data_IF_003513511101
#
_entry.id   IF_003513511101
#
_cell.length_a   1.000
_cell.length_b   1.000
_cell.length_c   1.000
_cell.angle_alpha   90.00
_cell.angle_beta   90.00
_cell.angle_gamma   90.00
#
_symmetry.space_group_name_H-M   'P 1'
#
loop_
_entity.id
_entity.type
_entity.pdbx_description
1 polymer ?
#
# COMPACT_ATOMS: atom_id res chain seq x y z
N UNK A 1 -28.73 3.85 -51.72
CA UNK A 1 -27.91 3.68 -50.49
C UNK A 1 -27.83 5.35 -49.69
N UNK A 2 -28.85 5.29 -48.58
CA UNK A 2 -28.79 6.37 -48.15
C UNK A 2 -29.39 6.25 -46.72
N UNK A 3 -29.59 5.22 -46.20
CA UNK A 3 -30.35 4.75 -44.96
C UNK A 3 -30.11 4.22 -44.11
N UNK A 4 -28.72 3.64 -44.04
CA UNK A 4 -27.80 2.65 -42.96
C UNK A 4 -27.01 3.52 -41.84
N UNK A 5 -26.88 4.93 -41.92
CA UNK A 5 -25.84 5.84 -40.90
C UNK A 5 -26.97 5.72 -39.83
N UNK A 6 -27.99 5.64 -40.05
CA UNK A 6 -29.24 6.02 -38.45
C UNK A 6 -28.61 5.29 -37.59
N UNK A 7 -28.63 4.26 -37.61
CA UNK A 7 -28.67 2.61 -36.34
C UNK A 7 -27.08 2.95 -36.19
N UNK A 8 -26.29 3.83 -36.37
CA UNK A 8 -24.92 3.64 -35.45
C UNK A 8 -24.25 4.80 -34.35
N UNK A 9 -25.72 5.80 -34.40
CA UNK A 9 -25.68 6.63 -33.18
C UNK A 9 -26.26 6.14 -32.01
N UNK A 10 -26.95 5.19 -31.90
CA UNK A 10 -27.36 5.22 -30.37
C UNK A 10 -27.13 3.29 -29.84
N UNK A 11 -25.38 3.73 -30.17
CA UNK A 11 -24.60 2.57 -29.37
C UNK A 11 -23.39 2.90 -28.52
N UNK A 12 -23.58 4.30 -28.95
CA UNK A 12 -22.63 4.87 -27.70
C UNK A 12 -22.75 5.51 -26.71
N UNK A 13 -23.96 5.27 -26.77
CA UNK A 13 -24.59 6.06 -25.25
C UNK A 13 -24.42 5.52 -23.76
N UNK A 14 -23.63 4.22 -24.01
CA UNK A 14 -23.00 3.95 -22.38
C UNK A 14 -21.95 4.77 -22.08
N UNK A 15 -22.17 5.75 -22.12
CA UNK A 15 -21.25 7.06 -21.59
C UNK A 15 -21.02 6.15 -20.16
N UNK A 16 -19.68 6.02 -19.53
CA UNK A 16 -19.47 5.30 -18.21
C UNK A 16 -20.48 5.37 -17.20
N UNK A 17 -21.15 4.88 -17.05
CA UNK A 17 -21.78 4.52 -15.53
C UNK A 17 -20.38 3.77 -14.90
N UNK A 18 -19.28 5.04 -14.04
CA UNK A 18 -18.33 4.72 -13.79
C UNK A 18 -19.37 3.72 -12.54
N UNK A 19 -19.22 2.94 -12.49
CA UNK A 19 -19.42 1.79 -11.41
C UNK A 19 -19.23 1.78 -10.06
N UNK A 20 -18.94 2.79 -9.27
CA UNK A 20 -18.27 2.95 -8.21
C UNK A 20 -18.08 1.28 -7.51
N UNK A 21 -17.16 0.73 -7.22
CA UNK A 21 -16.82 -0.21 -6.77
C UNK A 21 -17.40 -0.66 -5.74
N UNK A 22 -18.16 -1.32 -4.68
CA UNK A 22 -18.87 -1.61 -3.72
C UNK A 22 -17.58 -1.76 -2.40
N UNK A 23 -17.54 -1.72 -1.73
CA UNK A 23 -17.23 -1.39 -0.27
C UNK A 23 -16.22 -2.25 -0.11
N UNK A 24 -16.86 -3.57 -0.23
CA UNK A 24 -15.81 -5.03 -0.09
C UNK A 24 -14.95 -5.01 -1.18
N UNK A 25 -15.23 -4.85 -2.13
CA UNK A 25 -14.00 -4.57 -3.39
C UNK A 25 -12.69 -3.60 -3.06
N UNK A 26 -13.28 -2.52 -2.88
CA UNK A 26 -12.55 -1.46 -2.19
C UNK A 26 -11.07 -1.75 -1.07
N UNK A 27 -12.02 -2.57 -0.02
CA UNK A 27 -11.00 -2.90 0.78
C UNK A 27 -10.21 -4.41 0.65
N UNK A 28 -10.73 -5.05 0.01
CA UNK A 28 -10.09 -6.32 -0.58
C UNK A 28 -8.87 -6.08 -1.67
N UNK A 29 -9.33 -4.93 -2.25
CA UNK A 29 -8.43 -4.33 -3.29
C UNK A 29 -6.85 -3.81 -2.47
N UNK A 30 -7.61 -3.29 -1.12
CA UNK A 30 -6.49 -2.03 -0.73
C UNK A 30 -5.67 -2.68 -0.02
N UNK A 31 -6.61 -3.97 0.96
CA UNK A 31 -5.89 -4.85 1.15
C UNK A 31 -4.72 -5.61 0.84
N UNK A 32 -5.24 -6.53 -0.15
CA UNK A 32 -3.95 -6.71 -0.87
C UNK A 32 -2.89 -6.28 -1.35
N UNK A 33 -3.03 -4.74 -1.45
CA UNK A 33 -2.07 -4.09 -2.35
C UNK A 33 -1.17 -3.59 -0.82
N UNK A 34 -1.74 -3.38 -0.05
CA UNK A 34 -1.05 -2.94 1.20
C UNK A 34 0.28 -4.33 1.75
N UNK A 35 0.04 -5.52 1.71
CA UNK A 35 0.83 -6.59 1.95
C UNK A 35 2.21 -6.57 1.90
N UNK A 36 3.07 -6.09 0.49
CA UNK A 36 4.23 -5.63 0.65
C UNK A 36 4.93 -4.92 1.68
N UNK A 37 4.14 -4.16 1.92
CA UNK A 37 4.27 -2.49 2.67
C UNK A 37 4.16 -3.12 4.11
N UNK A 38 2.86 -3.99 4.72
CA UNK A 38 3.11 -4.52 5.89
C UNK A 38 4.51 -5.33 6.28
N UNK A 39 4.74 -6.29 5.18
CA UNK A 39 6.05 -7.22 4.97
C UNK A 39 6.97 -6.45 5.42
N UNK A 40 7.43 -5.65 4.66
CA UNK A 40 8.31 -4.67 4.82
C UNK A 40 8.68 -3.90 6.14
N UNK A 41 7.10 -3.32 6.75
CA UNK A 41 7.18 -2.54 7.90
C UNK A 41 7.60 -3.05 9.03
N UNK A 42 6.88 -4.73 8.79
CA UNK A 42 7.60 -5.72 9.99
C UNK A 42 9.13 -5.82 10.38
N UNK A 43 9.24 -6.29 9.22
CA UNK A 43 10.93 -6.61 8.64
C UNK A 43 12.47 -5.46 9.08
N UNK A 44 11.11 -4.30 8.80
CA UNK A 44 12.46 -3.28 8.89
C UNK A 44 12.33 -2.81 10.59
N UNK A 45 11.62 -3.28 11.51
CA UNK A 45 11.73 -3.32 12.71
C UNK A 45 13.05 -4.09 13.18
N UNK A 46 12.70 -5.82 12.83
CA UNK A 46 13.58 -6.29 12.77
C UNK A 46 14.80 -6.82 12.22
N UNK A 47 14.93 -5.81 11.43
CA UNK A 47 16.62 -5.59 10.94
C UNK A 47 17.07 -4.55 11.59
N UNK A 48 16.60 -3.42 11.89
CA UNK A 48 17.09 -2.45 13.05
C UNK A 48 17.53 -3.34 14.38
N UNK A 49 16.37 -3.98 15.02
CA UNK A 49 17.00 -3.89 16.25
C UNK A 49 17.89 -5.80 16.45
N UNK A 50 18.07 -6.55 14.99
CA UNK A 50 19.34 -7.18 14.94
C UNK A 50 20.16 -6.48 14.38
N UNK A 51 20.75 -5.12 13.85
CA UNK A 51 22.07 -4.61 13.11
C UNK A 51 22.00 -5.09 11.51
N UNK A 52 21.05 -4.96 10.96
CA UNK A 52 20.95 -5.61 9.55
C UNK A 52 20.95 -4.74 8.50
N UNK A 53 21.82 -3.53 8.09
CA UNK A 53 21.49 -2.31 7.66
C UNK A 53 21.01 -2.47 6.07
N UNK A 54 22.10 -3.68 5.19
CA UNK A 54 22.52 -4.41 4.45
C UNK A 54 20.76 -4.53 4.03
N UNK A 55 19.80 -5.57 4.49
CA UNK A 55 18.57 -5.84 4.41
C UNK A 55 17.67 -4.54 4.61
N UNK A 56 17.76 -3.59 5.38
CA UNK A 56 17.02 -2.43 5.12
C UNK A 56 16.93 -1.60 3.94
N UNK A 57 18.22 -1.66 3.32
CA UNK A 57 18.32 -0.91 1.94
C UNK A 57 17.54 -2.12 0.86
N UNK A 58 18.02 -3.20 1.13
CA UNK A 58 17.01 -4.10 0.01
C UNK A 58 14.94 -4.02 0.05
N UNK A 59 14.96 -3.67 1.24
CA UNK A 59 13.20 -3.83 1.31
C UNK A 59 12.68 -2.62 0.13
N UNK A 60 13.08 -1.35 0.02
CA UNK A 60 12.71 -0.70 -1.36
C UNK A 60 13.06 -1.93 -2.39
N UNK A 61 13.50 -2.47 -3.24
CA UNK A 61 13.97 -3.46 -3.79
C UNK A 61 12.59 -4.65 -3.86
N UNK A 62 12.54 -5.33 -3.09
CA UNK A 62 11.69 -6.35 -2.76
C UNK A 62 9.96 -6.37 -2.69
N UNK A 63 9.74 -4.17 -2.19
CA UNK A 63 8.79 -4.27 -2.67
C UNK A 63 7.96 -3.66 -4.20
N UNK A 64 9.65 -3.31 -4.43
CA UNK A 64 9.18 -2.90 -5.98
C UNK A 64 9.25 -3.89 -7.13
N UNK A 65 9.45 -4.81 -6.57
CA UNK A 65 9.89 -6.27 -7.62
C UNK A 65 8.50 -6.95 -7.44
N UNK A 66 7.86 -6.54 -6.54
CA UNK A 66 6.49 -7.99 -6.42
C UNK A 66 5.72 -7.37 -7.59
N UNK A 67 5.06 -8.53 -7.58
CA UNK A 67 4.10 -8.55 -8.81
C UNK A 67 2.36 -7.62 -8.33
N UNK A 68 2.57 -7.44 -7.09
CA UNK A 68 1.28 -6.32 -6.09
C UNK A 68 1.74 -5.34 -7.08
N UNK A 69 3.14 -4.70 -7.01
CA UNK A 69 3.24 -3.68 -6.96
C UNK A 69 3.28 -2.67 -8.69
N UNK A 70 4.27 -4.35 -9.58
CA UNK A 70 4.12 -4.20 -10.81
C UNK A 70 2.78 -4.08 -11.30
N UNK A 71 1.90 -4.74 -10.89
CA UNK A 71 0.83 -4.81 -11.61
C UNK A 71 -0.28 -3.66 -11.16
N UNK A 72 -0.20 -3.24 -9.99
CA UNK A 72 -1.25 -1.77 -9.43
C UNK A 72 -1.07 -0.58 -10.47
N UNK A 73 -2.00 0.28 -10.43
CA UNK A 73 -1.66 1.65 -11.41
C UNK A 73 -1.29 2.73 -10.71
N UNK A 74 -0.66 3.87 -11.50
CA UNK A 74 0.48 4.46 -11.37
C UNK A 74 0.41 5.10 -9.84
N UNK A 75 -0.95 6.12 -9.61
CA UNK A 75 -1.48 6.22 -8.47
C UNK A 75 -1.53 5.47 -7.03
N UNK A 76 -1.79 4.24 -7.55
CA UNK A 76 -1.29 3.39 -6.55
C UNK A 76 0.28 3.09 -5.61
N UNK A 77 0.40 3.15 -7.03
CA UNK A 77 2.06 2.69 -7.13
C UNK A 77 3.15 4.01 -6.28
N UNK A 78 2.89 4.89 -6.63
CA UNK A 78 3.15 6.39 -6.07
C UNK A 78 2.84 6.14 -4.62
N UNK A 79 1.46 5.89 -3.51
CA UNK A 79 0.96 5.45 -2.98
C UNK A 79 1.98 4.89 -1.96
N UNK A 80 1.97 3.56 -2.53
CA UNK A 80 2.79 2.31 -1.85
C UNK A 80 4.69 3.14 -2.03
N UNK A 81 5.32 3.51 -2.80
CA UNK A 81 6.10 4.63 -2.85
C UNK A 81 6.41 5.30 -1.87
N UNK A 82 5.07 6.31 -1.60
CA UNK A 82 5.32 7.73 -0.38
C UNK A 82 5.28 6.31 0.84
N UNK A 83 4.46 5.57 1.05
CA UNK A 83 4.85 4.95 2.43
C UNK A 83 5.66 4.33 2.68
N UNK A 84 6.07 3.28 1.69
CA UNK A 84 6.95 3.00 2.43
C UNK A 84 8.54 3.83 2.96
N UNK A 85 9.29 5.13 1.72
CA UNK A 85 9.85 5.65 1.83
C UNK A 85 10.31 6.98 2.71
N UNK A 86 8.72 7.60 2.90
CA UNK A 86 8.79 8.61 4.04
C UNK A 86 7.94 7.88 4.91
N UNK A 87 7.44 7.15 5.56
CA UNK A 87 6.92 6.17 6.48
C UNK A 87 7.45 5.00 7.30
N UNK A 88 7.78 4.30 6.47
CA UNK A 88 8.35 2.64 7.05
C UNK A 88 9.76 3.05 6.95
N UNK A 89 10.54 3.84 6.21
CA UNK A 89 12.05 3.57 6.01
C UNK A 89 12.53 4.81 6.95
N UNK A 90 11.56 5.70 7.33
CA UNK A 90 11.62 6.94 8.11
C UNK A 90 12.21 6.58 9.99
N UNK A 91 13.56 6.33 9.54
CA UNK A 91 14.43 6.72 11.21
C UNK A 91 13.09 7.06 12.14
N UNK A 92 13.48 8.50 11.51
CA UNK A 92 12.67 9.76 12.51
C UNK A 92 11.41 9.49 13.16
N UNK A 93 10.34 8.79 12.57
CA UNK A 93 8.98 7.98 12.64
C UNK A 93 9.40 6.91 13.37
N UNK A 94 10.35 5.67 13.21
CA UNK A 94 10.04 4.99 14.03
C UNK A 94 10.43 4.58 15.20
N UNK A 95 11.70 6.01 15.15
CA UNK A 95 12.38 5.86 16.68
C UNK A 95 10.96 6.44 17.53
N UNK A 96 10.51 7.64 17.51
CA UNK A 96 9.58 7.87 18.37
C UNK A 96 8.75 6.66 18.39
N UNK A 97 7.97 5.76 17.53
CA UNK A 97 7.41 4.50 18.30
C UNK A 97 8.41 3.92 19.21
N UNK A 98 9.48 3.51 18.35
CA UNK A 98 10.53 2.73 19.30
C UNK A 98 11.19 3.42 20.76
N UNK A 99 11.44 4.40 20.95
CA UNK A 99 11.44 4.96 22.57
C UNK A 99 10.71 4.63 23.26
N UNK A 100 9.17 4.63 22.98
CA UNK A 100 8.16 4.67 23.83
C UNK A 100 7.75 3.28 24.08
N UNK A 101 8.26 2.06 23.64
CA UNK A 101 8.40 0.44 23.80
C UNK A 101 9.68 0.25 24.54
N UNK A 102 9.56 -0.23 26.04
CA UNK A 102 10.86 -0.65 27.17
C UNK A 102 10.86 -2.08 26.89
N UNK A 103 10.69 -2.92 25.92
CA UNK A 103 10.80 -4.66 26.10
C UNK A 103 11.76 -5.33 25.12
N UNK A 104 12.32 -5.79 25.74
CA UNK A 104 14.49 -6.28 25.05
C UNK A 104 13.92 -7.91 24.57
N UNK A 105 12.09 -8.51 24.83
CA UNK A 105 11.94 -9.80 24.56
C UNK A 105 11.58 -9.98 23.00
N UNK A 106 12.13 -11.26 22.43
CA UNK A 106 11.28 -11.98 21.07
C UNK A 106 10.25 -11.48 21.10
N UNK A 107 9.07 -11.41 22.36
CA UNK A 107 7.87 -11.34 22.07
C UNK A 107 7.71 -10.07 22.09
N UNK A 108 8.22 -8.94 22.65
CA UNK A 108 8.16 -7.68 22.68
C UNK A 108 8.45 -6.90 20.85
N UNK A 109 10.06 -7.83 20.45
CA UNK A 109 10.32 -7.14 19.28
C UNK A 109 8.74 -7.66 18.39
N UNK A 110 7.68 -8.93 18.51
CA UNK A 110 6.78 -9.28 17.37
C UNK A 110 5.66 -8.43 17.92
N UNK A 111 5.37 -7.59 18.84
CA UNK A 111 4.64 -6.87 19.40
C UNK A 111 4.79 -5.08 18.87
N UNK A 112 6.18 -4.70 18.93
CA UNK A 112 6.30 -3.81 18.18
C UNK A 112 6.27 -4.02 16.86
N UNK A 113 6.75 -5.22 16.09
CA UNK A 113 6.93 -4.87 14.46
C UNK A 113 5.18 -4.85 13.99
N UNK A 114 4.37 -5.38 14.64
CA UNK A 114 3.02 -5.38 14.56
C UNK A 114 2.30 -4.15 14.92
N UNK A 115 2.75 -3.40 15.28
CA UNK A 115 2.03 -2.29 15.89
C UNK A 115 2.98 -1.05 15.04
N UNK A 116 4.19 -1.34 15.01
CA UNK A 116 4.58 -0.46 13.55
C UNK A 116 3.60 -0.95 12.45
N UNK A 117 3.60 -2.03 12.03
CA UNK A 117 3.40 -2.43 10.38
C UNK A 117 1.85 -1.85 10.19
N UNK A 118 0.62 -1.68 11.49
CA UNK A 118 -0.39 -1.59 11.49
C UNK A 118 -0.46 0.21 11.20
N UNK A 119 0.37 1.01 12.32
CA UNK A 119 0.65 2.47 12.31
C UNK A 119 1.38 2.88 10.88
N UNK A 120 2.29 2.38 10.55
CA UNK A 120 2.78 3.03 9.14
C UNK A 120 2.07 2.21 7.80
N UNK A 121 1.28 2.00 7.74
CA UNK A 121 0.60 1.39 6.66
C UNK A 121 -0.88 1.48 6.09
N UNK A 122 -1.49 1.92 7.45
CA UNK A 122 -2.82 2.73 7.78
C UNK A 122 -3.06 3.53 6.71
N UNK A 123 -2.26 4.73 6.81
CA UNK A 123 -2.41 6.12 6.01
C UNK A 123 -2.62 5.44 4.53
N UNK A 124 -1.71 4.29 4.40
CA UNK A 124 -2.21 3.61 2.90
C UNK A 124 -3.37 3.13 2.63
N UNK A 125 -3.90 2.48 3.02
CA UNK A 125 -5.13 2.16 3.28
C UNK A 125 -6.09 2.93 3.06
N UNK A 126 -5.80 4.30 3.89
CA UNK A 126 -7.01 5.27 3.80
C UNK A 126 -6.86 6.08 2.46
N UNK A 127 -5.86 5.86 2.05
CA UNK A 127 -5.70 7.15 1.04
C UNK A 127 -5.70 6.19 -0.43
N UNK A 128 -5.42 4.53 -0.55
CA UNK A 128 -5.74 3.77 -1.38
C UNK A 128 -7.47 3.56 -1.31
N UNK A 129 -8.64 3.45 -0.48
CA UNK A 129 -9.99 3.97 -0.75
C UNK A 129 -10.32 5.00 -0.94
N UNK A 130 -9.73 5.93 -0.61
CA UNK A 130 -10.14 7.00 -1.44
C UNK A 130 -9.88 7.11 -3.05
N UNK A 131 -8.55 6.99 -3.33
CA UNK A 131 -8.38 6.68 -4.72
C UNK A 131 -9.20 5.80 -5.45
N UNK A 132 -9.73 5.26 -5.17
CA UNK A 132 -10.57 4.09 -5.47
C UNK A 132 -12.08 4.19 -5.19
N UNK A 133 -12.59 5.12 -4.63
CA UNK A 133 -14.15 5.40 -4.51
C UNK A 133 -13.90 6.98 -5.03
N UNK A 134 -13.48 7.80 -4.89
CA UNK A 134 -13.60 9.30 -5.83
C UNK A 134 -12.93 9.16 -7.46
N UNK A 135 -12.02 8.35 -7.63
CA UNK A 135 -11.75 8.19 -9.13
C UNK A 135 -12.34 7.44 -10.38
#
# INVERSE_FOLDING_TARGET
MKRLIYFFLLMTGNALAAQTPDLKTVQEYCHITSIPLIQAASDAVIFDAFGHPEKMKALSDTVFSSQIFKAAPDDVRKAMKDTLEEVILSKDKKDKLLKAYSGDSQHDLNVLSSVWAYYSVEPYLIRCAYMKFAG
#
